data_IF_933765265358
#
_entry.id   IF_933765265358
#
_cell.length_a   1.000
_cell.length_b   1.000
_cell.length_c   1.000
_cell.angle_alpha   90.00
_cell.angle_beta   90.00
_cell.angle_gamma   90.00
#
_symmetry.space_group_name_H-M   'P 1'
#
loop_
_entity.id
_entity.type
_entity.pdbx_description
1 polymer ?
#
# COMPACT_ATOMS: atom_id res chain seq x y z
N UNK A 1 -22.27 13.70 -21.01
CA UNK A 1 -21.49 12.47 -20.11
C UNK A 1 -20.10 12.58 -19.76
N UNK A 2 -19.91 13.64 -18.90
CA UNK A 2 -18.17 13.27 -19.00
C UNK A 2 -17.58 12.41 -18.35
N UNK A 3 -17.61 11.03 -18.97
CA UNK A 3 -17.17 10.29 -17.94
C UNK A 3 -16.17 10.30 -17.13
N UNK A 4 -16.58 10.09 -16.11
CA UNK A 4 -15.28 9.02 -14.63
C UNK A 4 -14.24 9.44 -15.62
N UNK A 5 -12.82 9.66 -15.15
CA UNK A 5 -11.57 8.98 -15.37
C UNK A 5 -11.56 8.10 -14.33
N UNK A 6 -11.25 6.23 -14.78
CA UNK A 6 -10.60 5.54 -13.58
C UNK A 6 -9.13 5.25 -13.81
N UNK A 7 -8.73 6.04 -14.64
CA UNK A 7 -6.84 5.98 -14.80
C UNK A 7 -6.56 7.12 -14.52
N UNK A 8 -5.67 7.13 -13.04
CA UNK A 8 -5.04 8.23 -12.53
C UNK A 8 -3.41 7.93 -13.04
N UNK A 9 -2.70 8.74 -13.76
CA UNK A 9 -1.44 8.82 -14.38
C UNK A 9 -0.41 9.20 -13.13
N UNK A 10 -0.12 7.92 -12.82
CA UNK A 10 1.06 8.35 -11.69
C UNK A 10 2.21 9.31 -12.22
N UNK A 11 1.69 10.56 -11.36
CA UNK A 11 3.13 11.79 -11.16
C UNK A 11 4.45 11.33 -11.20
N UNK A 12 5.17 12.28 -12.30
CA UNK A 12 6.62 12.01 -11.61
C UNK A 12 7.05 11.89 -10.88
N UNK A 13 8.07 10.95 -10.14
CA UNK A 13 8.75 10.72 -8.31
C UNK A 13 9.23 12.48 -8.57
N UNK A 14 8.57 12.92 -6.97
CA UNK A 14 8.84 13.93 -6.71
C UNK A 14 9.40 14.08 -4.89
N UNK A 15 10.78 14.31 -4.81
CA UNK A 15 10.52 14.62 -3.24
C UNK A 15 9.77 14.63 -2.40
N UNK A 16 9.11 14.05 -0.95
CA UNK A 16 8.26 14.11 -0.34
C UNK A 16 6.91 13.22 -0.63
N UNK A 17 6.02 13.21 0.00
CA UNK A 17 4.72 12.57 -0.51
C UNK A 17 3.58 13.62 -1.32
N UNK A 18 3.49 12.48 -2.14
CA UNK A 18 2.43 12.54 -3.57
C UNK A 18 1.08 12.15 -3.64
N UNK A 19 0.37 12.76 -3.45
CA UNK A 19 -1.22 11.83 -3.71
C UNK A 19 -1.08 11.86 -4.90
N UNK A 20 -1.86 10.09 -5.52
CA UNK A 20 -1.87 10.11 -6.76
C UNK A 20 -3.66 10.09 -7.12
N UNK A 21 -4.36 9.23 -6.43
CA UNK A 21 -5.87 9.15 -6.09
C UNK A 21 -6.36 8.82 -4.88
N UNK A 22 -7.12 9.97 -4.43
CA UNK A 22 -7.99 9.98 -3.03
C UNK A 22 -9.67 10.59 -3.10
N UNK A 23 -10.26 10.46 -2.19
CA UNK A 23 -11.47 11.53 -2.50
C UNK A 23 -11.55 12.94 -2.34
N UNK A 24 -10.30 13.56 -2.56
CA UNK A 24 -10.49 14.93 -3.08
C UNK A 24 -10.43 15.00 -4.93
N UNK A 25 -10.33 14.11 -5.31
CA UNK A 25 -9.88 14.16 -6.73
C UNK A 25 -10.15 13.07 -7.64
N UNK A 26 -11.31 11.92 -6.71
CA UNK A 26 -11.62 10.86 -8.14
C UNK A 26 -13.56 10.52 -7.02
N UNK A 27 -13.72 9.89 -7.67
CA UNK A 27 -14.96 9.27 -6.80
C UNK A 27 -15.07 8.32 -5.25
N UNK A 28 -13.39 8.29 -5.15
CA UNK A 28 -13.47 7.09 -3.65
C UNK A 28 -14.39 8.07 -2.75
N UNK A 29 -14.51 7.48 -1.92
CA UNK A 29 -15.39 7.91 -0.72
C UNK A 29 -13.92 7.87 0.74
N UNK A 30 -13.39 6.55 0.37
CA UNK A 30 -12.82 6.19 2.24
C UNK A 30 -11.27 5.96 1.62
N UNK A 31 -10.52 5.92 0.81
CA UNK A 31 -9.30 5.29 0.54
C UNK A 31 -8.70 6.58 -0.40
N UNK A 32 -7.13 6.45 0.10
CA UNK A 32 -6.31 7.17 -0.26
C UNK A 32 -5.15 6.62 -0.74
N UNK A 33 -4.49 6.87 -1.77
CA UNK A 33 -3.06 6.35 -2.18
C UNK A 33 -2.12 7.34 -2.65
N UNK A 34 -1.05 7.42 -2.21
CA UNK A 34 0.13 7.75 -2.90
C UNK A 34 1.48 7.71 -2.73
N UNK A 35 2.46 8.14 -3.25
CA UNK A 35 3.98 8.01 -3.09
C UNK A 35 4.63 8.41 -1.75
N UNK A 36 5.62 8.63 -1.60
CA UNK A 36 6.41 9.01 -0.76
C UNK A 36 7.98 8.50 -1.27
N UNK A 37 8.83 9.56 -2.06
CA UNK A 37 10.14 9.41 -2.57
C UNK A 37 11.03 10.02 -1.79
N UNK A 38 12.48 9.40 -1.12
CA UNK A 38 13.29 10.03 -0.48
C UNK A 38 14.49 9.45 -1.08
N UNK A 39 15.01 10.85 -2.28
CA UNK A 39 16.10 10.52 -3.25
C UNK A 39 17.70 10.11 -2.64
N UNK A 40 17.86 10.61 -1.34
CA UNK A 40 19.10 10.99 -0.51
C UNK A 40 18.89 10.01 0.63
N UNK A 41 20.32 9.14 1.08
CA UNK A 41 20.26 8.70 2.34
C UNK A 41 20.53 10.05 3.21
N UNK A 42 19.80 9.57 4.30
CA UNK A 42 19.07 10.54 5.46
C UNK A 42 18.04 11.16 5.40
N UNK A 43 17.17 11.55 4.23
CA UNK A 43 15.92 12.23 4.02
C UNK A 43 14.82 11.64 4.45
N UNK A 44 14.44 12.62 4.98
CA UNK A 44 13.13 11.90 6.23
C UNK A 44 11.96 12.82 5.69
N UNK A 45 10.78 11.62 6.01
CA UNK A 45 9.45 12.83 5.73
C UNK A 45 8.70 12.26 7.40
N UNK A 46 7.98 13.04 7.59
CA UNK A 46 7.07 13.23 8.78
C UNK A 46 5.87 13.69 8.84
N UNK A 47 5.03 12.68 9.18
CA UNK A 47 3.09 13.18 8.82
C UNK A 47 2.65 12.78 10.34
N UNK A 48 0.74 13.05 10.55
CA UNK A 48 0.38 12.76 11.18
C UNK A 48 -0.57 11.87 10.49
N UNK A 49 -0.88 10.61 11.55
CA UNK A 49 -2.20 10.14 10.65
C UNK A 49 -3.14 10.15 11.16
N UNK A 50 -3.44 11.04 11.72
CA UNK A 50 -4.85 12.10 12.53
C UNK A 50 -6.19 10.99 12.71
N UNK A 51 -7.42 11.28 11.79
CA UNK A 51 -8.73 10.68 11.83
C UNK A 51 -8.26 8.82 11.06
N UNK A 52 -6.96 8.83 10.37
CA UNK A 52 -6.55 8.00 9.61
C UNK A 52 -5.92 6.91 9.82
N UNK A 53 -6.12 5.61 9.51
CA UNK A 53 -4.83 4.68 9.84
C UNK A 53 -4.20 4.98 8.26
N UNK A 54 -2.85 3.81 8.27
CA UNK A 54 -1.95 4.18 6.87
C UNK A 54 -1.31 2.77 6.90
N UNK A 55 -1.18 2.31 5.70
CA UNK A 55 0.17 1.68 5.29
C UNK A 55 1.04 1.90 4.77
N UNK A 56 2.30 1.52 4.72
CA UNK A 56 3.35 2.16 4.31
C UNK A 56 4.27 0.64 3.73
N UNK A 57 3.82 0.90 2.22
CA UNK A 57 4.64 -0.41 1.16
C UNK A 57 5.46 -0.24 0.87
N UNK A 58 7.02 -0.63 1.35
CA UNK A 58 8.20 -0.43 0.93
C UNK A 58 8.39 -0.63 -0.11
N UNK A 59 8.28 -0.20 -1.45
CA UNK A 59 8.74 -0.65 -2.73
C UNK A 59 9.60 -1.02 -3.73
N UNK A 60 11.15 -0.13 -2.78
CA UNK A 60 12.08 -0.80 -2.52
C UNK A 60 13.27 0.48 -1.46
N UNK A 61 14.32 -0.20 -1.42
CA UNK A 61 15.42 0.80 -0.56
C UNK A 61 14.96 0.06 0.63
N UNK A 62 15.88 0.55 1.95
CA UNK A 62 15.87 0.56 3.36
C UNK A 62 15.65 2.31 3.73
N UNK A 63 14.69 1.74 5.02
CA UNK A 63 14.36 2.78 5.60
C UNK A 63 14.15 2.69 7.22
N UNK A 64 14.32 3.61 8.18
CA UNK A 64 13.80 3.54 9.54
C UNK A 64 12.54 3.70 9.00
N UNK A 65 11.81 3.18 10.15
CA UNK A 65 10.21 4.01 10.51
C UNK A 65 9.96 4.08 11.95
N UNK A 66 10.00 5.15 12.69
CA UNK A 66 9.78 6.10 14.13
C UNK A 66 8.12 5.69 14.04
N UNK A 67 7.19 5.62 15.03
CA UNK A 67 6.19 5.96 15.35
C UNK A 67 6.20 6.38 17.19
N UNK A 68 5.61 7.59 16.99
CA UNK A 68 5.41 8.49 18.29
C UNK A 68 3.78 8.34 18.60
N UNK A 69 3.09 8.16 19.81
CA UNK A 69 1.81 8.54 20.44
C UNK A 69 0.82 7.30 21.03
N UNK A 70 1.82 6.17 20.14
CA UNK A 70 1.12 5.02 20.85
C UNK A 70 0.74 4.81 21.99
N UNK A 71 0.13 5.02 22.52
CA UNK A 71 -0.15 5.29 24.66
C UNK A 71 -0.28 3.74 24.79
N UNK A 72 -1.22 3.20 23.82
CA UNK A 72 -1.12 1.72 24.82
C UNK A 72 0.33 0.64 25.55
N UNK A 73 1.13 1.32 24.65
CA UNK A 73 2.27 0.55 25.16
C UNK A 73 3.51 0.53 26.68
N UNK A 74 2.94 2.06 26.72
CA UNK A 74 4.03 2.49 27.48
C UNK A 74 5.16 2.68 27.14
N UNK A 75 5.69 2.79 26.06
CA UNK A 75 6.63 2.89 25.15
C UNK A 75 6.36 4.67 24.54
N UNK A 76 7.65 5.26 24.60
CA UNK A 76 7.06 6.63 24.41
C UNK A 76 7.72 6.99 22.76
N UNK A 77 7.80 5.90 21.85
CA UNK A 77 8.11 5.94 20.40
C UNK A 77 8.57 3.70 20.11
N UNK A 78 8.25 3.70 18.72
CA UNK A 78 8.00 2.31 18.04
C UNK A 78 9.10 2.79 17.28
N UNK A 79 10.62 2.29 17.46
CA UNK A 79 11.43 1.85 15.94
C UNK A 79 11.92 0.79 15.16
N UNK A 80 10.91 0.77 13.74
CA UNK A 80 11.61 -0.11 12.93
C UNK A 80 12.54 0.11 12.09
N UNK A 81 13.64 -0.22 12.08
CA UNK A 81 15.58 -0.35 12.13
C UNK A 81 15.11 -0.83 10.45
N UNK A 82 15.73 -0.26 9.42
CA UNK A 82 16.20 -0.71 8.16
C UNK A 82 15.20 -2.09 7.80
N UNK A 83 14.34 -1.58 7.80
CA UNK A 83 13.23 -2.17 6.81
C UNK A 83 13.07 -2.15 5.30
N UNK A 84 12.71 -3.02 4.77
CA UNK A 84 12.45 -3.25 3.26
C UNK A 84 13.71 -3.52 2.59
N UNK A 85 14.37 -2.88 1.34
CA UNK A 85 15.76 -3.52 1.23
C UNK A 85 15.70 -4.76 -0.34
N UNK A 86 14.05 -4.92 -0.88
CA UNK A 86 13.69 -5.20 -2.01
C UNK A 86 14.42 -4.18 -3.26
N UNK A 87 15.01 -4.88 -4.33
CA UNK A 87 15.60 -4.12 -5.57
C UNK A 87 13.95 -3.11 -6.19
N UNK A 88 13.44 -3.95 -6.23
CA UNK A 88 12.07 -3.15 -6.74
C UNK A 88 10.74 -4.31 -6.67
N UNK A 89 9.91 -3.85 -6.78
CA UNK A 89 8.69 -4.53 -6.42
C UNK A 89 8.07 -5.92 -7.11
N UNK A 90 9.16 -6.52 -7.64
CA UNK A 90 9.35 -8.03 -8.55
C UNK A 90 10.35 -8.77 -7.79
N UNK A 91 11.44 -7.71 -7.01
CA UNK A 91 12.43 -8.76 -6.53
C UNK A 91 12.16 -9.61 -4.85
N UNK A 92 10.31 -10.04 -4.75
CA UNK A 92 10.25 -10.42 -3.74
C UNK A 92 8.96 -10.01 -3.23
N UNK A 93 8.85 -10.75 -2.22
CA UNK A 93 7.68 -10.33 -1.16
C UNK A 93 7.49 -8.85 -0.49
N UNK A 94 6.63 -8.56 -0.20
CA UNK A 94 6.50 -6.87 0.43
C UNK A 94 7.19 -6.65 2.10
N UNK A 95 7.72 -5.71 1.95
CA UNK A 95 7.84 -5.33 3.30
C UNK A 95 6.62 -4.05 3.77
N UNK A 96 6.09 -4.26 4.80
CA UNK A 96 4.87 -3.11 5.18
C UNK A 96 4.58 -2.76 6.67
N UNK A 97 4.28 -1.77 6.80
CA UNK A 97 4.33 -0.92 8.16
C UNK A 97 2.47 -0.62 8.13
N UNK A 98 1.85 -0.73 9.20
CA UNK A 98 0.40 -0.94 9.36
C UNK A 98 0.71 0.80 10.30
N UNK A 99 0.19 1.60 10.63
CA UNK A 99 -0.28 2.54 11.62
C UNK A 99 -1.77 3.09 11.68
N UNK A 100 -1.94 3.64 12.85
CA UNK A 100 -3.17 3.49 13.81
C UNK A 100 -3.59 4.87 13.30
N UNK A 101 -4.54 5.22 13.29
CA UNK A 101 -5.04 6.77 13.44
C UNK A 101 -4.11 7.69 15.16
N UNK A 102 -4.20 8.77 14.67
CA UNK A 102 -3.70 9.93 16.09
C UNK A 102 -2.22 9.51 16.21
N UNK A 103 -1.30 8.92 15.19
CA UNK A 103 0.32 8.99 15.91
C UNK A 103 0.93 9.65 14.67
N UNK A 104 2.01 9.97 15.25
CA UNK A 104 3.05 10.73 14.65
C UNK A 104 3.84 9.35 13.71
N UNK A 105 4.10 9.77 12.65
CA UNK A 105 5.25 8.84 11.73
C UNK A 105 6.35 9.57 11.35
N UNK A 106 7.73 8.87 11.26
CA UNK A 106 8.58 9.15 10.50
C UNK A 106 9.53 8.30 10.17
N UNK A 107 9.71 8.62 8.53
CA UNK A 107 10.38 7.70 7.82
C UNK A 107 11.68 8.24 7.21
N UNK A 108 12.92 7.91 7.78
CA UNK A 108 14.13 8.03 6.92
C UNK A 108 14.83 7.18 6.65
N UNK A 109 15.23 7.38 5.17
CA UNK A 109 16.26 6.74 4.19
C UNK A 109 17.38 6.36 4.26
N UNK A 110 17.59 4.83 4.16
CA UNK A 110 19.15 4.25 4.89
C UNK A 110 19.94 4.06 3.27
N UNK A 111 19.32 4.07 2.76
CA UNK A 111 19.77 3.85 1.22
C UNK A 111 19.29 4.73 0.10
N UNK A 112 19.72 5.51 -1.04
CA UNK A 112 19.14 6.35 -1.76
C UNK A 112 17.81 5.83 -2.56
N UNK A 113 17.07 6.79 -2.96
CA UNK A 113 15.93 6.43 -4.26
C UNK A 113 14.45 5.80 -3.39
N UNK A 114 14.36 5.57 -2.06
CA UNK A 114 13.77 5.00 -1.42
C UNK A 114 12.30 5.82 -1.74
N UNK A 115 11.54 4.65 -1.89
CA UNK A 115 10.20 4.94 -2.49
C UNK A 115 9.40 3.76 -1.08
N UNK A 116 8.29 4.63 -1.52
CA UNK A 116 7.10 3.72 -0.42
C UNK A 116 5.35 4.04 -1.03
N UNK A 117 4.89 3.47 -1.22
CA UNK A 117 3.59 3.49 -1.08
C UNK A 117 2.63 3.83 -0.09
N UNK A 118 1.75 4.75 -0.20
CA UNK A 118 1.15 5.04 1.23
C UNK A 118 -0.25 4.54 0.94
N UNK A 119 -0.95 3.73 1.47
CA UNK A 119 -2.41 3.82 1.65
C UNK A 119 -3.01 3.98 2.81
N UNK A 120 -4.48 4.61 2.76
CA UNK A 120 -4.76 5.47 4.16
C UNK A 120 -6.02 5.21 3.96
N UNK A 121 -6.58 5.03 5.02
CA UNK A 121 -8.33 5.09 4.90
C UNK A 121 -8.58 5.98 6.10
N UNK A 122 -9.80 6.30 6.52
CA UNK A 122 -10.47 6.84 7.88
C UNK A 122 -10.61 5.44 8.89
N UNK A 123 -10.38 5.48 10.37
CA UNK A 123 -9.74 4.81 11.24
C UNK A 123 -10.75 5.60 12.42
N UNK A 124 -11.88 4.55 12.86
CA UNK A 124 -12.04 4.86 14.70
C UNK A 124 -11.33 4.40 15.67
N UNK A 125 -10.41 3.97 15.03
CA UNK A 125 -9.32 2.53 16.33
C UNK A 125 -8.39 2.66 16.17
N UNK A 126 -7.44 2.57 17.75
CA UNK A 126 -5.78 2.53 17.93
C UNK A 126 -5.59 1.55 17.69
N UNK A 127 -5.14 0.55 16.87
CA UNK A 127 -5.29 -1.19 17.09
C UNK A 127 -3.34 -0.48 16.88
N UNK A 128 -2.48 -1.68 17.29
CA UNK A 128 -1.10 -1.56 17.57
C UNK A 128 -0.48 -1.53 15.70
N UNK A 129 0.46 -0.73 15.96
CA UNK A 129 1.55 -0.38 14.51
C UNK A 129 1.87 -1.48 14.86
N UNK A 130 1.92 -2.09 13.38
CA UNK A 130 2.78 -3.53 12.70
C UNK A 130 3.60 -3.51 12.08
N UNK A 131 4.85 -3.96 12.18
CA UNK A 131 5.65 -4.26 10.90
C UNK A 131 5.61 -5.43 10.18
N UNK A 132 4.85 -5.40 9.31
CA UNK A 132 4.69 -7.08 8.10
C UNK A 132 5.81 -7.48 7.51
N UNK A 133 7.15 -8.73 7.89
CA UNK A 133 8.40 -9.00 7.33
C UNK A 133 7.85 -9.45 5.69
N UNK A 134 8.67 -10.11 5.35
CA UNK A 134 8.39 -10.77 3.84
C UNK A 134 8.07 -12.27 4.55
N UNK A 135 8.57 -12.63 5.50
CA UNK A 135 8.49 -14.21 5.96
C UNK A 135 7.45 -14.55 6.46
N UNK A 136 6.32 -13.03 7.04
CA UNK A 136 5.36 -13.34 7.46
C UNK A 136 4.29 -12.77 6.07
N UNK A 137 4.38 -12.16 5.08
CA UNK A 137 3.62 -12.95 4.01
C UNK A 137 2.61 -13.35 3.84
N UNK A 138 1.39 -13.26 3.71
CA UNK A 138 0.87 -14.66 3.10
C UNK A 138 0.88 -15.01 1.46
N UNK A 139 1.39 -15.73 1.01
CA UNK A 139 1.45 -15.97 -0.23
C UNK A 139 1.02 -17.34 -0.97
N UNK A 140 0.18 -16.60 -2.08
CA UNK A 140 -0.89 -17.73 -2.67
C UNK A 140 -0.42 -17.62 -3.99
N UNK A 141 -0.42 -18.99 -4.84
CA UNK A 141 -0.81 -19.19 -6.18
C UNK A 141 -2.21 -19.32 -6.70
N UNK A 142 -3.02 -18.22 -7.22
CA UNK A 142 -4.16 -18.63 -7.32
C UNK A 142 -4.38 -19.02 -8.91
N UNK A 143 -5.56 -19.27 -9.21
CA UNK A 143 -6.17 -19.58 -10.67
C UNK A 143 -5.13 -20.34 -11.45
N UNK A 144 -5.56 -20.84 -12.63
CA UNK A 144 -5.04 -21.35 -13.54
C UNK A 144 -4.65 -21.29 -15.09
N UNK A 145 -4.24 -21.98 -15.69
CA UNK A 145 -3.42 -21.08 -17.11
C UNK A 145 -3.12 -19.69 -17.35
N UNK A 146 -3.59 -18.60 -18.20
CA UNK A 146 -3.73 -18.24 -18.40
C UNK A 146 -4.50 -17.10 -16.91
N UNK A 147 -4.87 -17.33 -16.24
CA UNK A 147 -5.25 -16.19 -15.43
C UNK A 147 -4.44 -16.92 -14.08
N UNK A 148 -3.28 -17.52 -13.90
CA UNK A 148 -2.58 -17.81 -13.05
C UNK A 148 -1.48 -16.68 -12.24
N UNK A 149 -1.53 -16.46 -11.21
CA UNK A 149 -1.13 -15.50 -10.63
C UNK A 149 -0.47 -15.79 -8.85
N UNK A 150 0.76 -15.03 -8.91
CA UNK A 150 0.69 -14.75 -7.26
C UNK A 150 0.40 -13.51 -6.64
N UNK A 151 0.00 -13.75 -5.32
CA UNK A 151 -1.26 -12.93 -4.38
C UNK A 151 -0.22 -12.84 -3.24
N UNK A 152 0.33 -12.18 -2.65
CA UNK A 152 0.63 -11.38 -1.37
C UNK A 152 -0.50 -11.14 -0.32
N UNK A 153 -0.94 -11.00 0.35
CA UNK A 153 -1.56 -10.62 1.40
C UNK A 153 -0.90 -10.49 2.54
N UNK A 154 -0.20 -8.92 3.08
CA UNK A 154 0.12 -8.36 3.88
C UNK A 154 -0.74 -7.56 4.76
N UNK A 155 -1.56 -7.02 4.68
CA UNK A 155 -2.59 -6.25 5.93
C UNK A 155 -4.27 -6.87 4.95
N UNK A 156 -4.48 -8.02 5.87
CA UNK A 156 -5.25 -8.82 5.63
C UNK A 156 -6.15 -8.93 6.87
N UNK A 157 -7.47 -10.43 7.23
CA UNK A 157 -7.30 -10.67 8.46
C UNK A 157 -6.62 -10.64 9.52
N UNK A 158 -5.61 -11.36 9.79
CA UNK A 158 -4.74 -11.20 10.79
C UNK A 158 -3.69 -10.26 11.06
N UNK A 159 -3.77 -8.70 10.14
CA UNK A 159 -3.49 -7.85 11.21
C UNK A 159 -4.56 -7.07 11.13
N UNK A 160 -5.05 -6.36 12.69
CA UNK A 160 -6.17 -5.27 13.09
C UNK A 160 -5.90 -3.83 12.28
N UNK A 161 -6.72 -4.32 11.14
CA UNK A 161 -7.27 -2.80 10.98
C UNK A 161 -8.35 -2.65 10.73
N UNK A 162 -9.33 -0.98 10.24
CA UNK A 162 -10.45 -0.79 10.29
C UNK A 162 -11.15 -0.91 9.08
N UNK A 163 -10.44 -0.75 8.07
CA UNK A 163 -10.99 -0.28 6.66
C UNK A 163 -10.11 -1.32 5.57
N UNK A 164 -8.32 -0.85 5.89
CA UNK A 164 -7.85 -1.17 5.04
C UNK A 164 -7.51 -3.07 4.78
N UNK A 165 -7.59 -3.45 3.35
CA UNK A 165 -6.87 -4.16 3.05
C UNK A 165 -5.74 -4.22 1.70
N UNK A 166 -4.45 -4.23 1.94
CA UNK A 166 -3.51 -4.21 1.93
C UNK A 166 -2.59 -5.14 0.53
N UNK A 167 -2.34 -5.57 -0.04
CA UNK A 167 -1.33 -6.84 -0.35
C UNK A 167 -0.84 -6.60 -1.85
N UNK A 168 -0.27 -7.46 -2.57
CA UNK A 168 0.38 -7.06 -3.89
C UNK A 168 0.22 -7.78 -5.07
N UNK A 169 0.15 -8.23 -6.36
CA UNK A 169 -0.52 -9.55 -7.15
C UNK A 169 0.38 -9.58 -8.15
N UNK A 170 1.36 -10.60 -8.90
CA UNK A 170 2.52 -10.40 -9.51
C UNK A 170 1.82 -11.44 -10.69
N UNK A 171 1.22 -10.92 -11.74
CA UNK A 171 1.00 -11.00 -12.77
C UNK A 171 1.81 -11.59 -13.97
N UNK A 172 2.33 -12.78 -14.58
CA UNK A 172 2.63 -13.37 -15.45
C UNK A 172 2.57 -12.44 -16.77
N UNK A 173 3.81 -11.89 -17.61
CA UNK A 173 3.32 -11.59 -19.11
C UNK A 173 2.20 -12.56 -19.83
N UNK A 174 1.02 -11.70 -20.41
CA UNK A 174 0.13 -12.46 -21.12
C UNK A 174 -0.72 -12.90 -19.97
N UNK A 175 -0.88 -12.64 -19.26
CA UNK A 175 -1.70 -13.31 -17.95
C UNK A 175 -2.95 -12.51 -17.46
N UNK A 176 -4.11 -12.65 -17.10
CA UNK A 176 -5.40 -12.13 -16.84
C UNK A 176 -5.33 -12.09 -15.25
N UNK A 177 -5.11 -10.84 -14.95
CA UNK A 177 -5.67 -10.73 -12.85
C UNK A 177 -7.04 -10.65 -12.55
N UNK A 178 -7.62 -10.30 -11.79
CA UNK A 178 -9.23 -10.26 -11.02
C UNK A 178 -9.80 -11.29 -11.85
N UNK A 179 -9.54 -12.39 -12.42
CA UNK A 179 -10.48 -13.22 -13.22
C UNK A 179 -10.65 -14.87 -12.97
N UNK A 180 -11.80 -15.45 -12.97
CA UNK A 180 -12.85 -14.74 -13.47
C UNK A 180 -13.77 -13.10 -13.27
N UNK A 181 -14.27 -12.23 -13.47
CA UNK A 181 -14.70 -11.12 -13.46
C UNK A 181 -15.19 -11.14 -12.11
N UNK A 182 -14.78 -10.26 -10.88
CA UNK A 182 -16.10 -10.14 -9.92
C UNK A 182 -16.28 -8.10 -9.33
N UNK A 183 -17.16 -8.51 -8.54
CA UNK A 183 -17.34 -7.07 -7.69
C UNK A 183 -17.95 -7.03 -6.39
N UNK A 184 -17.27 -5.88 -5.47
CA UNK A 184 -17.68 -5.51 -4.63
C UNK A 184 -18.20 -4.00 -4.22
N UNK A 185 -19.24 -3.71 -5.07
CA UNK A 185 -19.62 -2.47 -4.86
C UNK A 185 -21.23 -2.53 -4.01
N UNK A 186 -21.62 -3.57 -3.70
CA UNK A 186 -22.91 -3.75 -3.17
C UNK A 186 -22.97 -4.22 -1.60
N UNK A 187 -23.61 -4.36 -0.77
CA UNK A 187 -23.86 -4.85 0.62
C UNK A 187 -25.09 -5.96 0.18
N UNK A 188 -24.76 -7.09 0.08
CA UNK A 188 -25.43 -8.36 0.43
C UNK A 188 -25.05 -9.45 1.51
N UNK A 189 -25.79 -10.48 1.67
CA UNK A 189 -25.55 -11.68 2.64
C UNK A 189 -24.04 -11.97 2.24
N UNK A 190 -23.99 -11.82 1.05
CA UNK A 190 -22.57 -12.73 0.17
C UNK A 190 -21.66 -11.31 -0.25
N UNK A 191 -21.39 -10.43 0.19
CA UNK A 191 -21.08 -9.34 -1.14
C UNK A 191 -21.01 -8.31 0.55
N UNK A 192 -19.97 -7.43 0.63
CA UNK A 192 -19.42 -6.73 1.19
C UNK A 192 -18.93 -5.22 0.52
N UNK A 193 -19.38 -3.89 0.22
CA UNK A 193 -18.76 -2.86 -0.31
C UNK A 193 -17.54 -2.61 0.02
N UNK A 194 -16.76 -2.44 -1.05
CA UNK A 194 -15.29 -1.93 -0.97
C UNK A 194 -14.85 -0.73 -2.00
N UNK A 195 -14.00 -0.20 -1.70
CA UNK A 195 -13.02 0.73 -2.80
C UNK A 195 -12.19 0.19 -2.74
N UNK A 196 -11.85 0.01 -4.23
CA UNK A 196 -10.23 -0.58 -4.45
C UNK A 196 -9.57 0.48 -5.54
N UNK A 197 -7.86 0.45 -5.28
CA UNK A 197 -7.09 1.03 -5.93
C UNK A 197 -5.89 0.12 -6.44
N UNK A 198 -5.59 0.36 -7.44
CA UNK A 198 -4.58 -0.69 -8.77
C UNK A 198 -3.36 0.12 -8.83
N UNK A 199 -2.70 0.26 -8.09
CA UNK A 199 -1.29 0.97 -8.76
C UNK A 199 0.06 -0.38 -9.56
N UNK A 200 -0.37 -0.24 -10.37
CA UNK A 200 0.35 -0.56 -11.56
C UNK A 200 1.44 -0.66 -11.77
N UNK A 201 2.36 -1.60 -11.30
CA UNK A 201 3.82 -1.33 -12.20
C UNK A 201 4.39 -2.46 -13.02
N UNK A 202 5.33 -2.47 -13.85
CA UNK A 202 4.97 -3.49 -15.19
C UNK A 202 6.45 -3.15 -15.42
N UNK A 203 7.19 -4.36 -15.77
CA UNK A 203 8.88 -4.58 -16.10
C UNK A 203 8.92 -5.68 -16.93
N UNK A 204 9.58 -5.18 -18.57
CA UNK A 204 10.21 -3.73 -18.11
C UNK A 204 8.95 -2.41 -18.13
N UNK A 205 9.61 -1.45 -17.86
CA UNK A 205 9.19 -0.13 -17.80
C UNK A 205 8.52 0.43 -19.00
N UNK A 206 8.92 0.29 -20.11
CA UNK A 206 7.73 0.34 -21.42
C UNK A 206 6.83 -0.44 -21.43
N UNK A 207 6.32 -1.71 -20.82
CA UNK A 207 5.31 -2.46 -20.85
C UNK A 207 3.92 -1.39 -20.63
N UNK A 208 2.76 -1.94 -20.81
CA UNK A 208 1.42 -1.78 -20.73
C UNK A 208 0.37 -3.18 -19.91
N UNK A 209 -0.15 -2.28 -19.61
CA UNK A 209 -2.10 -3.53 -19.72
C UNK A 209 -2.99 -2.92 -19.79
N UNK A 210 -4.07 -3.60 -19.88
CA UNK A 210 -5.70 -3.52 -20.52
C UNK A 210 -6.43 -3.96 -19.27
N UNK A 211 -6.54 -2.72 -18.55
CA UNK A 211 -7.70 -3.19 -17.73
C UNK A 211 -9.24 -2.57 -18.19
N UNK A 212 -9.77 -3.87 -17.80
CA UNK A 212 -11.31 -3.07 -17.93
C UNK A 212 -12.33 -2.65 -16.72
N UNK A 213 -12.93 -2.23 -16.31
CA UNK A 213 -14.10 -1.93 -15.61
C UNK A 213 -15.48 -1.74 -15.62
#
# INVERSE_FOLDING_TARGET
MSGASYLYKAKPLKEGYTIIVGPENSELRFIEFGRLYLPEVGDEYADKTRDREVVLTIFNGLCDVEVEGYQKRGDESILYQNIGGREDVFSGRPTMVYLPRDVECRVKAKTPGVEVGVSKAPSENQWPPRLVKPEEVMERTVGAWNWRRRVYTSIGEWVKADMLLVGETINPPGNWSSSPPHKHDTKTDVEAPYEEVYFFTVKPPQGFGIQRI
#
